data_IF_733326712964
#
_entry.id   IF_733326712964
#
_cell.length_a   1.000
_cell.length_b   1.000
_cell.length_c   1.000
_cell.angle_alpha   90.00
_cell.angle_beta   90.00
_cell.angle_gamma   90.00
#
_symmetry.space_group_name_H-M   'P 1'
#
loop_
_entity.id
_entity.type
_entity.pdbx_description
1 polymer ?
#
# COMPACT_ATOMS: atom_id res chain seq x y z
N UNK A 1 1.25 -12.61 -5.85
CA UNK A 1 0.95 -11.50 -4.79
C UNK A 1 0.59 -12.40 -3.64
N UNK A 2 0.01 -13.07 -3.62
CA UNK A 2 -0.73 -13.82 -2.23
C UNK A 2 0.51 -14.79 -1.98
N UNK A 3 1.63 -15.19 -2.49
CA UNK A 3 2.68 -16.26 -1.96
C UNK A 3 3.43 -14.98 -1.41
N UNK A 4 3.80 -13.97 -1.82
CA UNK A 4 5.00 -12.83 -1.74
C UNK A 4 4.37 -11.80 -1.10
N UNK A 5 3.74 -11.47 -1.09
CA UNK A 5 2.59 -10.20 -0.13
C UNK A 5 1.03 -10.49 0.40
N UNK A 6 1.21 -11.82 0.43
CA UNK A 6 -0.04 -12.15 1.45
C UNK A 6 -0.51 -11.45 2.87
N UNK A 7 -0.72 -12.27 3.83
CA UNK A 7 -1.41 -12.06 4.97
C UNK A 7 -0.14 -11.51 5.79
N UNK A 8 0.85 -12.08 6.22
CA UNK A 8 2.22 -11.80 6.44
C UNK A 8 3.34 -11.86 5.53
N UNK A 9 3.77 -10.75 5.95
CA UNK A 9 5.02 -9.72 4.84
C UNK A 9 6.47 -10.03 5.48
N UNK A 10 7.18 -10.14 4.52
CA UNK A 10 8.67 -9.64 4.92
C UNK A 10 9.21 -8.95 3.97
N UNK A 11 10.20 -8.69 4.26
CA UNK A 11 11.27 -7.48 3.05
C UNK A 11 11.75 -8.17 1.97
N UNK A 12 12.30 -9.51 2.23
CA UNK A 12 13.03 -9.83 1.33
C UNK A 12 11.94 -10.61 0.44
N UNK A 13 10.68 -11.31 0.34
CA UNK A 13 9.76 -12.07 -0.24
C UNK A 13 8.90 -10.55 -1.05
N UNK A 14 9.03 -9.57 -0.52
CA UNK A 14 8.23 -8.29 -1.35
C UNK A 14 9.38 -7.91 -2.60
N UNK A 15 10.25 -7.52 -1.72
CA UNK A 15 11.27 -7.29 -2.86
C UNK A 15 11.54 -8.63 -3.80
N UNK A 16 11.12 -9.82 -3.91
CA UNK A 16 11.08 -10.76 -4.86
C UNK A 16 10.08 -10.78 -5.58
N UNK A 17 8.45 -10.30 -4.93
CA UNK A 17 7.76 -10.26 -5.70
C UNK A 17 7.34 -8.71 -6.48
N UNK A 18 8.07 -7.86 -6.57
CA UNK A 18 8.44 -6.61 -7.00
C UNK A 18 9.97 -6.91 -8.57
N UNK A 19 10.61 -8.12 -8.25
CA UNK A 19 11.46 -8.41 -9.65
C UNK A 19 10.56 -9.26 -10.02
N UNK A 20 9.42 -10.14 -9.66
CA UNK A 20 8.41 -11.05 -10.66
C UNK A 20 7.48 -9.97 -11.54
N UNK A 21 6.91 -8.92 -10.56
CA UNK A 21 5.88 -8.02 -11.29
C UNK A 21 6.79 -7.40 -12.26
N UNK A 22 8.19 -7.04 -12.27
CA UNK A 22 9.07 -6.22 -13.35
C UNK A 22 8.99 -7.41 -14.64
N UNK A 23 9.32 -9.15 -14.49
CA UNK A 23 9.33 -9.55 -15.19
C UNK A 23 7.93 -10.10 -16.01
N UNK A 24 6.95 -9.54 -15.44
CA UNK A 24 5.42 -10.03 -15.91
C UNK A 24 4.94 -8.47 -16.69
N UNK A 25 5.77 -7.40 -16.68
CA UNK A 25 5.53 -6.28 -17.29
C UNK A 25 5.94 -6.26 -18.76
N UNK A 26 7.50 -7.06 -18.80
CA UNK A 26 7.83 -7.16 -19.64
C UNK A 26 6.99 -8.59 -20.44
N UNK A 27 6.88 -9.21 -20.25
CA UNK A 27 5.79 -10.26 -20.84
C UNK A 27 4.61 -9.63 -21.31
N UNK A 28 4.29 -8.42 -20.65
CA UNK A 28 2.85 -8.05 -20.73
C UNK A 28 3.08 -7.38 -22.18
N UNK A 29 3.90 -6.91 -22.65
CA UNK A 29 4.17 -6.27 -24.12
C UNK A 29 3.99 -7.13 -25.11
N UNK A 30 4.00 -8.40 -24.79
CA UNK A 30 4.20 -9.55 -25.64
C UNK A 30 2.82 -10.22 -26.05
N UNK A 31 1.71 -9.57 -24.93
CA UNK A 31 0.35 -10.46 -24.85
C UNK A 31 -0.63 -10.10 -26.18
N UNK A 32 -0.74 -11.33 -27.09
CA UNK A 32 -2.13 -10.84 -27.98
C UNK A 32 -3.03 -11.63 -27.69
N UNK A 33 -4.10 -11.23 -28.46
CA UNK A 33 -5.68 -12.36 -28.32
C UNK A 33 -5.82 -12.63 -29.02
N UNK A 34 -6.35 -13.84 -29.21
CA UNK A 34 -7.29 -14.49 -30.72
C UNK A 34 -8.71 -14.48 -30.54
N UNK A 35 -8.83 -15.10 -31.97
CA UNK A 35 -10.40 -15.10 -32.21
C UNK A 35 -11.41 -13.35 -32.98
N UNK A 36 -12.50 -13.87 -32.43
CA UNK A 36 -13.25 -12.57 -33.15
C UNK A 36 -13.44 -11.35 -32.67
N UNK A 37 -13.78 -10.02 -33.03
CA UNK A 37 -13.96 -9.09 -32.01
C UNK A 37 -15.66 -8.68 -31.51
N UNK A 38 -16.53 -9.31 -31.58
CA UNK A 38 -17.91 -9.55 -30.97
C UNK A 38 -17.41 -10.81 -29.74
N UNK A 39 -17.97 -9.62 -28.85
CA UNK A 39 -17.48 -9.86 -27.39
C UNK A 39 -16.76 -11.17 -27.25
N UNK A 40 -15.09 -10.66 -26.60
CA UNK A 40 -13.99 -11.31 -26.49
C UNK A 40 -13.67 -10.95 -25.06
N UNK A 41 -13.66 -12.48 -24.43
CA UNK A 41 -13.68 -12.25 -23.20
C UNK A 41 -11.84 -11.96 -22.89
N UNK A 42 -10.90 -12.61 -24.14
CA UNK A 42 -9.54 -12.04 -23.48
C UNK A 42 -9.22 -11.04 -23.85
N UNK A 43 -9.63 -9.82 -24.89
CA UNK A 43 -9.72 -8.77 -25.39
C UNK A 43 -9.81 -8.04 -23.28
N UNK A 44 -10.94 -8.42 -23.01
CA UNK A 44 -11.18 -7.71 -21.47
C UNK A 44 -9.73 -8.07 -20.58
N UNK A 45 -9.68 -9.04 -20.34
CA UNK A 45 -8.03 -9.68 -19.48
C UNK A 45 -7.40 -8.83 -20.15
N UNK A 46 -6.73 -8.72 -21.59
CA UNK A 46 -5.89 -7.92 -21.85
C UNK A 46 -5.93 -6.47 -21.33
N UNK A 47 -6.70 -5.44 -21.91
CA UNK A 47 -6.78 -4.26 -20.89
C UNK A 47 -6.84 -4.83 -19.51
N UNK A 48 -7.92 -5.54 -19.13
CA UNK A 48 -7.40 -5.46 -17.44
C UNK A 48 -6.13 -5.54 -16.71
N UNK A 49 -5.30 -6.77 -17.47
CA UNK A 49 -3.88 -7.25 -16.94
C UNK A 49 -3.16 -6.14 -16.65
N UNK A 50 -2.57 -4.78 -17.45
CA UNK A 50 -2.13 -3.20 -17.04
C UNK A 50 -2.83 -2.78 -15.98
N UNK A 51 -3.94 -2.91 -15.54
CA UNK A 51 -4.48 -2.18 -14.13
C UNK A 51 -3.93 -3.25 -12.88
N UNK A 52 -3.86 -4.37 -13.33
CA UNK A 52 -3.52 -5.64 -12.22
C UNK A 52 -2.29 -5.24 -11.65
N UNK A 53 -1.16 -5.19 -13.30
CA UNK A 53 0.03 -4.90 -12.81
C UNK A 53 0.39 -3.86 -12.10
N UNK A 54 -0.38 -2.57 -12.73
CA UNK A 54 -0.02 -1.03 -11.78
C UNK A 54 -0.63 -1.24 -10.10
N UNK A 55 -1.88 -1.93 -10.11
CA UNK A 55 -2.41 -2.08 -8.62
C UNK A 55 -1.53 -3.29 -7.96
N UNK A 56 -0.98 -4.03 -8.24
CA UNK A 56 -0.34 -5.08 -7.58
C UNK A 56 1.46 -4.55 -7.03
N UNK A 57 2.05 -3.58 -8.32
CA UNK A 57 3.02 -3.16 -7.37
C UNK A 57 3.22 -1.82 -6.54
N UNK A 58 1.96 -0.92 -6.88
CA UNK A 58 1.13 0.04 -5.75
C UNK A 58 1.68 -0.97 -4.42
N UNK A 59 0.74 -1.70 -4.34
CA UNK A 59 0.53 -2.90 -3.02
C UNK A 59 2.08 -3.28 -2.52
N UNK A 60 2.94 -3.61 -3.56
CA UNK A 60 3.90 -4.13 -3.44
C UNK A 60 5.48 -3.06 -2.50
N UNK A 61 5.21 -2.16 -3.32
CA UNK A 61 6.17 -1.24 -2.85
C UNK A 61 5.60 -0.62 -1.49
N UNK A 62 4.04 0.22 -1.66
CA UNK A 62 3.60 0.53 -0.56
C UNK A 62 4.07 -0.52 0.95
N UNK A 63 3.82 -1.71 0.49
CA UNK A 63 4.38 -2.53 1.68
C UNK A 63 5.43 -2.81 2.21
N UNK A 64 6.30 -2.75 1.62
CA UNK A 64 7.83 -2.25 1.38
C UNK A 64 8.09 -1.60 2.07
N UNK A 65 7.90 -0.16 1.51
CA UNK A 65 8.03 0.81 2.66
C UNK A 65 7.55 0.81 3.80
N UNK A 66 6.22 0.40 3.85
CA UNK A 66 5.94 0.64 5.42
C UNK A 66 6.34 -0.22 6.50
N UNK A 67 7.19 0.05 6.92
CA UNK A 67 7.97 -0.84 8.10
C UNK A 67 7.26 -0.82 9.34
N UNK A 68 6.13 -1.43 9.66
CA UNK A 68 5.34 -1.89 11.09
C UNK A 68 4.43 -2.70 10.35
N UNK A 69 3.71 -3.63 11.73
CA UNK A 69 2.03 -3.71 11.48
C UNK A 69 1.06 -3.07 12.13
N UNK A 70 0.28 -3.11 11.17
CA UNK A 70 -0.93 -2.23 11.43
C UNK A 70 -2.55 -3.03 10.66
N UNK A 71 -3.49 -3.69 11.45
CA UNK A 71 -4.17 -4.01 10.71
C UNK A 71 -4.15 -5.10 9.39
N UNK A 72 -4.83 -5.04 8.07
CA UNK A 72 -4.45 -6.00 6.88
C UNK A 72 -2.91 -5.64 6.72
N UNK A 73 -2.12 -5.04 7.51
CA UNK A 73 -1.21 -4.93 7.09
C UNK A 73 0.30 -5.46 7.90
N UNK A 74 0.19 -6.58 8.12
CA UNK A 74 1.60 -7.86 9.01
C UNK A 74 2.71 -7.88 8.56
N UNK A 75 3.63 -7.38 8.75
CA UNK A 75 5.34 -7.73 8.53
C UNK A 75 5.92 -8.25 9.75
N UNK A 76 5.97 -9.30 9.65
CA UNK A 76 7.25 -10.50 10.57
C UNK A 76 8.31 -9.93 11.13
N UNK A 77 9.31 -8.94 9.92
CA UNK A 77 10.30 -7.85 10.37
C UNK A 77 10.16 -7.21 11.26
N UNK A 78 8.39 -6.15 10.96
CA UNK A 78 8.24 -5.49 11.63
C UNK A 78 7.23 -5.76 12.43
N UNK A 79 6.88 -6.20 13.76
CA UNK A 79 5.43 -6.76 14.05
C UNK A 79 5.15 -6.19 14.73
N UNK A 80 5.13 -4.98 15.40
CA UNK A 80 4.88 -3.86 16.55
C UNK A 80 4.53 -2.71 15.64
N UNK A 81 3.13 -2.03 15.79
CA UNK A 81 2.51 -0.83 15.54
C UNK A 81 3.90 0.22 15.74
N UNK A 82 4.08 0.99 14.93
CA UNK A 82 4.67 2.40 15.15
C UNK A 82 3.85 3.51 15.32
N UNK A 83 3.73 3.93 16.15
CA UNK A 83 3.00 5.32 16.30
C UNK A 83 3.18 6.42 15.19
N UNK A 84 4.46 6.39 14.48
CA UNK A 84 4.85 7.87 13.63
C UNK A 84 4.27 7.51 12.73
N UNK A 85 4.22 5.92 11.82
CA UNK A 85 3.61 5.69 10.51
C UNK A 85 2.07 6.11 10.72
N UNK A 86 1.05 6.00 11.53
CA UNK A 86 0.20 6.92 11.72
C UNK A 86 -0.01 8.84 11.13
N UNK A 87 1.13 8.97 11.07
CA UNK A 87 0.90 10.63 10.94
C UNK A 87 1.37 10.79 8.84
N UNK A 88 1.33 9.06 8.50
CA UNK A 88 2.00 9.38 6.58
C UNK A 88 1.07 8.36 6.17
N UNK A 89 0.53 8.96 4.97
CA UNK A 89 0.02 8.44 3.97
C UNK A 89 1.06 7.87 3.23
N UNK A 90 1.08 6.79 2.14
CA UNK A 90 1.89 6.49 0.92
C UNK A 90 0.93 6.22 -0.14
N UNK A 91 0.87 7.67 -0.69
CA UNK A 91 0.52 7.62 -1.79
C UNK A 91 1.30 7.41 -3.23
N UNK A 92 0.12 6.64 -4.03
CA UNK A 92 1.04 5.89 -4.89
C UNK A 92 0.40 6.98 -6.68
N UNK A 93 1.46 6.74 -7.45
CA UNK A 93 0.67 7.74 -8.71
C UNK A 93 1.66 7.10 -9.38
N UNK A 94 1.25 6.63 -10.79
CA UNK A 94 1.93 7.01 -11.90
C UNK A 94 3.13 7.52 -12.51
N UNK A 95 4.17 7.28 -12.78
CA UNK A 95 5.16 7.97 -13.23
C UNK A 95 5.40 7.61 -14.93
N UNK A 96 6.01 8.50 -15.84
CA UNK A 96 6.00 8.34 -16.84
C UNK A 96 6.55 6.91 -16.50
N UNK A 97 7.61 6.41 -18.27
CA UNK A 97 8.08 5.24 -18.43
C UNK A 97 7.89 4.55 -19.39
N UNK A 98 7.70 3.52 -19.43
CA UNK A 98 6.98 2.33 -20.50
C UNK A 98 5.54 3.03 -20.82
N UNK A 99 5.08 2.75 -21.84
CA UNK A 99 3.94 3.36 -22.70
C UNK A 99 3.11 1.99 -22.49
N UNK A 100 3.15 1.18 -22.17
CA UNK A 100 2.49 -0.31 -22.57
C UNK A 100 1.96 -0.38 -20.54
N UNK A 101 3.18 -0.17 -19.66
CA UNK A 101 2.50 -0.60 -18.37
C UNK A 101 3.86 0.72 -17.33
N UNK A 102 3.04 1.83 -17.29
CA UNK A 102 3.82 3.35 -16.77
C UNK A 102 4.53 2.56 -15.33
N UNK A 103 5.49 3.39 -15.04
CA UNK A 103 6.13 2.47 -13.72
C UNK A 103 5.11 3.60 -12.52
N UNK A 104 5.37 2.83 -11.50
CA UNK A 104 4.61 3.20 -10.10
C UNK A 104 5.66 3.87 -8.89
N UNK A 105 5.00 5.26 -8.55
CA UNK A 105 5.91 5.89 -7.72
C UNK A 105 5.25 5.63 -5.91
N UNK A 106 5.67 5.44 -4.99
CA UNK A 106 5.35 5.66 -3.83
C UNK A 106 5.69 6.99 -3.04
N UNK A 107 4.77 8.04 -2.46
CA UNK A 107 5.32 8.96 -2.18
C UNK A 107 5.09 9.38 -0.75
N UNK A 108 5.72 9.15 0.34
CA UNK A 108 4.97 9.58 1.77
C UNK A 108 4.35 11.31 1.83
N UNK A 109 2.99 10.97 2.02
CA UNK A 109 2.90 12.43 2.58
C UNK A 109 2.25 12.54 3.81
N UNK A 110 2.17 13.87 4.19
CA UNK A 110 1.48 14.26 5.46
C UNK A 110 -0.03 13.74 6.15
N UNK A 111 -0.22 12.96 6.75
CA UNK A 111 -1.70 12.65 7.69
C UNK A 111 -2.48 13.75 7.60
N UNK A 112 -3.67 14.38 7.39
CA UNK A 112 -4.22 15.45 8.51
C UNK A 112 -4.87 14.92 9.90
N UNK A 113 -4.29 15.67 10.46
CA UNK A 113 -4.22 15.05 11.84
C UNK A 113 -5.95 14.85 11.88
N UNK A 114 -6.44 14.11 12.94
CA UNK A 114 -8.31 14.84 13.38
C UNK A 114 -8.03 15.80 14.27
N UNK A 115 -9.11 16.39 13.84
CA UNK A 115 -9.88 17.64 14.37
C UNK A 115 -9.44 17.20 16.19
N UNK A 116 -9.18 18.10 17.42
CA UNK A 116 -9.62 17.74 18.46
C UNK A 116 -10.51 17.42 19.13
N UNK A 117 -12.06 18.36 18.86
CA UNK A 117 -12.89 17.79 18.92
C UNK A 117 -13.44 16.08 19.05
N UNK A 118 -12.87 15.87 17.81
CA UNK A 118 -13.28 14.25 17.43
C UNK A 118 -12.17 13.19 18.17
N UNK A 119 -11.25 13.50 18.78
CA UNK A 119 -10.39 13.06 19.36
C UNK A 119 -10.59 12.66 20.55
N UNK A 120 -11.13 13.91 21.49
CA UNK A 120 -12.02 14.06 22.61
C UNK A 120 -13.11 13.08 22.87
N UNK A 121 -13.55 12.72 21.30
CA UNK A 121 -14.62 11.25 21.67
C UNK A 121 -14.11 10.22 22.08
N UNK A 122 -12.86 9.94 22.32
CA UNK A 122 -12.24 8.62 22.47
C UNK A 122 -11.79 8.65 23.97
N UNK A 123 -11.84 7.46 24.27
CA UNK A 123 -11.05 6.87 25.65
C UNK A 123 -9.77 7.08 25.33
N UNK A 124 -8.81 8.21 26.22
CA UNK A 124 -7.41 8.22 26.39
C UNK A 124 -6.77 6.81 26.04
N UNK A 125 -6.67 6.20 26.88
CA UNK A 125 -5.96 5.04 27.02
C UNK A 125 -5.91 3.61 25.77
N UNK A 126 -7.14 3.99 25.08
CA UNK A 126 -7.08 4.04 23.85
C UNK A 126 -6.55 4.53 22.58
N UNK A 127 -6.29 6.22 22.67
CA UNK A 127 -5.84 6.65 22.03
C UNK A 127 -3.99 6.06 22.22
N UNK A 128 -3.86 6.46 23.02
CA UNK A 128 -1.92 6.14 23.44
C UNK A 128 -1.64 5.09 22.81
N UNK A 129 -2.71 3.70 22.26
CA UNK A 129 -2.47 2.73 21.66
C UNK A 129 -1.45 2.86 20.22
N UNK A 130 -2.28 3.75 19.65
CA UNK A 130 -1.68 4.59 18.37
C UNK A 130 -1.63 6.22 17.90
N UNK A 131 -1.59 7.09 18.76
CA UNK A 131 -0.87 8.30 18.77
C UNK A 131 0.30 7.97 19.47
N UNK A 132 1.43 9.45 18.90
CA UNK A 132 2.15 9.58 20.04
C UNK A 132 1.74 10.26 21.21
N UNK A 133 2.92 10.71 22.15
CA UNK A 133 2.54 11.42 23.70
C UNK A 133 2.68 12.66 22.95
N UNK A 134 3.39 13.29 22.10
CA UNK A 134 3.40 14.60 22.10
C UNK A 134 1.67 14.76 21.28
N UNK A 135 1.38 14.00 20.12
CA UNK A 135 -0.11 14.35 19.81
C UNK A 135 -0.98 14.09 21.12
N UNK A 136 -0.98 13.73 22.12
CA UNK A 136 -2.02 13.98 23.32
C UNK A 136 -1.89 14.64 24.26
N UNK A 137 -0.22 15.75 24.07
CA UNK A 137 -0.38 16.14 25.43
C UNK A 137 -1.80 17.53 25.99
N UNK A 138 -2.37 17.77 24.77
CA UNK A 138 -3.44 18.68 24.73
C UNK A 138 -4.52 17.94 25.34
N UNK A 139 -4.26 16.60 25.12
CA UNK A 139 -6.15 16.19 25.39
C UNK A 139 -6.49 16.10 26.46
N UNK A 140 -8.11 16.18 26.77
CA UNK A 140 -8.21 16.81 28.21
C UNK A 140 -7.91 15.36 29.57
N UNK A 141 -8.09 14.03 28.66
CA UNK A 141 -7.48 13.25 29.89
C UNK A 141 -6.50 12.91 30.21
N UNK A 142 -5.21 14.12 29.91
CA UNK A 142 -3.96 14.26 29.91
C UNK A 142 -3.44 15.23 31.07
N UNK A 143 -4.50 16.54 31.20
CA UNK A 143 -4.75 17.31 31.96
C UNK A 143 -5.38 17.10 33.52
N UNK A 144 -5.88 16.08 33.08
CA UNK A 144 -6.79 15.96 34.71
C UNK A 144 -5.78 14.99 35.79
#
# INVERSE_FOLDING_TARGET
MNDLVGIIRKEEEVEQALVKLNELKERFKHVAVEGHRQFNPGWHLAIDMRNMLLVSECVAKAALLRTESRGGHTRDDHPNMDATWRKTLLVCSTTGGDPAVPDVLVTPEPQVPMRPDLLELFEIGELEKYFTPEELAEHPGRKS
#
